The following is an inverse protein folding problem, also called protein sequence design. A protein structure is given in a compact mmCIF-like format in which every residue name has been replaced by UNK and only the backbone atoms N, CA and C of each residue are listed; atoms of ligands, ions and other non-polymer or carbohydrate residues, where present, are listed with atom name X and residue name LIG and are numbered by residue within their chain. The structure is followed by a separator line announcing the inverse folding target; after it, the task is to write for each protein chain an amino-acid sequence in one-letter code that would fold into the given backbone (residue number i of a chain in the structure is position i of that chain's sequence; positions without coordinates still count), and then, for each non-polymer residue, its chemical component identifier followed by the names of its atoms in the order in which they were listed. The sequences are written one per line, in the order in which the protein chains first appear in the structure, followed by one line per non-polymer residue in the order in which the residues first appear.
data_IF_830153300219
#
_entry.id   IF_830153300219
#
_cell.length_a   1.000
_cell.length_b   1.000
_cell.length_c   1.000
_cell.angle_alpha   90.00
_cell.angle_beta   90.00
_cell.angle_gamma   90.00
#
_symmetry.space_group_name_H-M   'P 1'
#
loop_
_entity.id
_entity.type
_entity.pdbx_description
1 polymer ?
#
# COMPACT_ATOMS: atom_id res chain seq x y z
N UNK A 1 76.57 -2.25 1.09
CA UNK A 1 75.23 -2.58 2.17
C UNK A 1 74.57 -1.79 2.29
N UNK A 2 73.32 -1.90 1.37
CA UNK A 2 72.27 -1.28 1.07
C UNK A 2 70.91 -1.56 1.90
N UNK A 3 70.09 -1.82 2.76
CA UNK A 3 69.59 -2.00 3.57
C UNK A 3 67.88 -2.79 2.95
N UNK A 4 67.42 -3.34 2.35
CA UNK A 4 66.17 -3.98 1.98
C UNK A 4 64.64 -3.52 2.61
N UNK A 5 64.09 -2.77 2.26
CA UNK A 5 62.87 -2.90 2.83
C UNK A 5 61.65 -3.45 2.29
N UNK A 6 61.16 -4.28 3.37
CA UNK A 6 60.00 -5.60 3.22
C UNK A 6 58.88 -4.10 3.28
N UNK A 7 58.16 -4.25 2.19
CA UNK A 7 56.56 -3.18 2.76
C UNK A 7 55.90 -4.58 3.07
N UNK A 8 55.18 -4.32 3.94
CA UNK A 8 54.24 -5.85 4.46
C UNK A 8 52.75 -5.27 3.81
N UNK A 9 52.17 -5.51 2.45
CA UNK A 9 51.01 -5.47 1.95
C UNK A 9 50.06 -6.02 3.00
N UNK A 10 49.27 -5.19 3.75
CA UNK A 10 48.28 -6.04 4.73
C UNK A 10 46.70 -6.01 3.97
N UNK A 11 46.54 -7.07 3.16
CA UNK A 11 45.51 -6.99 1.98
C UNK A 11 43.86 -6.88 3.37
N UNK A 12 43.04 -5.75 3.50
CA UNK A 12 42.05 -5.78 4.41
C UNK A 12 41.21 -6.69 3.60
N UNK A 13 40.43 -7.48 3.44
CA UNK A 13 39.47 -8.34 3.37
C UNK A 13 38.49 -7.66 3.95
N UNK A 14 37.81 -7.04 2.82
CA UNK A 14 35.80 -6.27 3.23
C UNK A 14 35.12 -7.24 3.30
N UNK A 15 34.75 -8.28 4.17
CA UNK A 15 34.17 -8.89 4.70
C UNK A 15 32.37 -8.06 4.51
N UNK A 16 31.91 -8.48 3.36
CA UNK A 16 30.83 -7.47 2.65
C UNK A 16 29.66 -8.58 3.56
N UNK A 17 29.54 -8.10 4.34
CA UNK A 17 27.96 -8.61 4.98
C UNK A 17 26.96 -8.51 4.26
N UNK A 18 26.36 -9.65 3.63
CA UNK A 18 25.14 -9.72 2.54
C UNK A 18 24.44 -9.95 3.68
N UNK A 19 23.54 -8.74 3.93
CA UNK A 19 22.53 -8.83 4.66
C UNK A 19 21.16 -9.41 4.26
N UNK A 20 20.44 -10.41 4.55
CA UNK A 20 19.29 -11.05 3.59
C UNK A 20 18.57 -9.83 3.69
N UNK A 21 17.33 -9.86 2.79
CA UNK A 21 16.63 -8.98 2.55
C UNK A 21 15.62 -10.18 3.35
N UNK A 22 14.88 -8.64 4.41
CA UNK A 22 14.24 -9.04 5.41
C UNK A 22 12.63 -9.76 4.85
N UNK A 23 12.28 -11.21 5.61
CA UNK A 23 11.01 -11.43 4.33
C UNK A 23 10.01 -11.14 5.54
N UNK A 24 8.59 -11.02 4.28
CA UNK A 24 7.19 -10.52 5.23
C UNK A 24 6.80 -11.94 5.38
N UNK A 25 6.35 -12.30 6.75
CA UNK A 25 5.96 -13.14 7.44
C UNK A 25 4.33 -13.42 7.14
N UNK A 26 3.80 -14.09 6.75
CA UNK A 26 2.29 -14.03 6.68
C UNK A 26 1.63 -14.72 7.07
N UNK A 27 2.60 -15.55 8.53
CA UNK A 27 2.26 -17.16 9.12
C UNK A 27 0.50 -16.35 9.91
N UNK A 28 -0.39 -17.34 9.97
CA UNK A 28 -1.66 -17.09 9.99
C UNK A 28 -2.52 -16.59 9.64
N UNK A 29 -2.19 -16.05 8.26
CA UNK A 29 -2.99 -14.92 7.64
C UNK A 29 -2.99 -15.98 5.73
N UNK A 30 -2.24 -16.70 5.48
CA UNK A 30 -1.72 -17.09 4.40
C UNK A 30 -2.19 -18.14 4.91
N UNK A 31 -2.59 -19.51 4.44
CA UNK A 31 -2.87 -20.86 4.17
C UNK A 31 -2.54 -21.48 2.71
N UNK A 32 -2.21 -22.78 3.09
CA UNK A 32 -1.39 -23.58 2.20
C UNK A 32 -1.18 -23.27 1.35
N UNK A 33 -3.09 -23.50 0.67
CA UNK A 33 -3.44 -23.50 -0.45
C UNK A 33 -3.67 -21.86 -1.39
N UNK A 34 -2.80 -21.28 -0.23
CA UNK A 34 -2.52 -19.31 -0.97
C UNK A 34 -3.47 -18.78 -0.56
N UNK A 35 -4.56 -18.94 -0.06
CA UNK A 35 -5.88 -18.28 0.70
C UNK A 35 -5.20 -16.98 1.46
N UNK A 36 -5.17 -15.84 1.28
CA UNK A 36 -4.91 -14.77 2.75
C UNK A 36 -5.70 -14.07 3.41
N UNK A 37 -6.20 -14.74 4.86
CA UNK A 37 -7.60 -13.88 5.27
C UNK A 37 -7.54 -12.81 6.09
N UNK A 38 -8.69 -12.60 5.78
CA UNK A 38 -8.46 -10.30 6.20
C UNK A 38 -7.65 -10.60 7.97
N UNK A 39 -7.99 -11.30 8.89
CA UNK A 39 -8.10 -11.29 10.47
C UNK A 39 -6.70 -12.73 10.55
N UNK A 40 -5.89 -12.73 11.58
CA UNK A 40 -5.34 -13.63 12.12
C UNK A 40 -5.92 -14.97 12.34
N UNK A 41 -5.84 -16.16 11.59
CA UNK A 41 -6.67 -17.39 11.65
C UNK A 41 -7.64 -17.47 10.98
N UNK A 42 -8.19 -16.32 10.43
CA UNK A 42 -9.52 -15.82 9.72
C UNK A 42 -10.52 -16.65 9.05
N UNK A 43 -11.60 -16.58 8.74
CA UNK A 43 -12.35 -17.52 7.36
C UNK A 43 -13.24 -16.43 6.62
N UNK A 44 -12.51 -15.53 6.69
CA UNK A 44 -13.04 -14.61 5.43
C UNK A 44 -11.84 -13.83 4.55
N UNK A 45 -11.73 -13.52 3.88
CA UNK A 45 -11.27 -13.19 2.70
C UNK A 45 -11.68 -11.72 1.63
N UNK A 46 -11.30 -10.70 1.97
CA UNK A 46 -11.31 -9.30 1.75
C UNK A 46 -10.47 -9.01 0.67
N UNK A 47 -10.15 -9.49 -0.72
CA UNK A 47 -8.58 -9.13 -1.61
C UNK A 47 -7.88 -8.08 -1.82
N UNK A 48 -9.36 -6.84 -1.85
CA UNK A 48 -8.51 -5.61 -1.45
C UNK A 48 -7.65 -5.30 -0.48
N UNK A 49 -7.80 -6.06 0.55
CA UNK A 49 -6.61 -5.74 1.84
C UNK A 49 -6.04 -6.86 1.92
N UNK A 50 -5.96 -7.65 1.67
CA UNK A 50 -5.08 -9.03 0.82
C UNK A 50 -4.31 -8.47 -0.50
N UNK A 51 -4.56 -8.31 -1.37
CA UNK A 51 -3.16 -7.77 -2.31
C UNK A 51 -2.60 -6.34 -2.28
N UNK A 52 -3.18 -5.21 -1.32
CA UNK A 52 -2.73 -4.04 -0.60
C UNK A 52 -1.49 -4.50 0.37
N UNK A 53 -1.54 -5.69 1.08
CA UNK A 53 -0.49 -5.98 2.08
C UNK A 53 0.53 -6.71 1.28
N UNK A 54 0.16 -7.40 0.62
CA UNK A 54 1.43 -7.82 0.08
C UNK A 54 2.41 -6.40 -0.85
N UNK A 55 1.51 -5.66 -1.56
CA UNK A 55 2.37 -4.84 -2.75
C UNK A 55 2.95 -4.01 -1.50
N UNK A 56 2.35 -3.23 -0.43
CA UNK A 56 2.87 -2.61 1.05
C UNK A 56 3.83 -3.23 1.75
N UNK A 57 4.59 -4.66 1.69
CA UNK A 57 5.00 -4.77 2.01
C UNK A 57 6.54 -5.13 0.99
N UNK A 58 5.98 -5.06 -0.09
CA UNK A 58 7.03 -5.56 -1.45
C UNK A 58 7.48 -4.14 -1.66
N UNK A 59 6.81 -2.85 -1.39
CA UNK A 59 6.96 -1.73 -1.71
C UNK A 59 7.92 -1.24 -0.57
N UNK A 60 8.35 -1.62 0.82
CA UNK A 60 8.50 -1.41 1.71
C UNK A 60 9.96 -2.37 1.79
N UNK A 61 10.29 -3.13 0.90
CA UNK A 61 11.14 -3.65 0.54
C UNK A 61 11.38 -5.14 1.34
N UNK A 62 10.76 -5.69 1.92
CA UNK A 62 10.27 -6.92 2.53
C UNK A 62 10.35 -7.78 0.98
N UNK A 63 10.78 -9.20 1.07
CA UNK A 63 10.42 -10.75 0.47
C UNK A 63 9.26 -11.24 0.82
N UNK A 64 8.66 -10.40 -0.22
CA UNK A 64 6.71 -11.27 -0.85
C UNK A 64 6.68 -12.41 -1.53
N UNK A 65 8.16 -12.97 -2.63
CA UNK A 65 7.70 -13.78 -3.86
C UNK A 65 7.22 -14.91 -3.54
N UNK A 66 7.34 -15.34 -2.17
CA UNK A 66 6.40 -17.19 -2.51
C UNK A 66 5.19 -16.17 -1.68
N UNK A 67 4.48 -15.64 -0.88
CA UNK A 67 3.61 -15.14 -0.63
C UNK A 67 2.61 -14.87 -2.05
N UNK A 68 3.36 -13.40 -2.64
CA UNK A 68 2.38 -13.19 -4.05
C UNK A 68 2.25 -14.14 -4.73
N UNK A 69 2.89 -15.32 -5.07
CA UNK A 69 2.58 -15.99 -6.34
C UNK A 69 1.65 -17.33 -5.47
N UNK A 70 2.29 -17.67 -4.15
CA UNK A 70 0.57 -18.26 -3.28
C UNK A 70 -0.97 -17.51 -3.73
N UNK A 71 -0.60 -16.11 -3.56
CA UNK A 71 -1.81 -15.43 -3.62
C UNK A 71 -2.38 -15.14 -4.71
N UNK A 72 -1.85 -15.08 -6.04
CA UNK A 72 -1.78 -14.58 -7.29
C UNK A 72 -2.15 -16.05 -7.83
N UNK A 73 -2.05 -17.46 -7.52
CA UNK A 73 -1.97 -18.25 -7.83
C UNK A 73 -4.09 -19.06 -7.20
N UNK A 74 -4.41 -18.40 -6.43
CA UNK A 74 -5.75 -18.48 -5.37
C UNK A 74 -6.55 -17.82 -6.11
N UNK A 75 -5.95 -16.49 -5.99
CA UNK A 75 -7.09 -15.75 -6.51
C UNK A 75 -7.26 -15.36 -8.26
N UNK A 76 -6.86 -15.68 -8.96
CA UNK A 76 -6.40 -15.74 -10.62
C UNK A 76 -7.66 -16.72 -10.80
N UNK A 77 -7.87 -18.15 -10.48
CA UNK A 77 -8.97 -18.83 -11.07
C UNK A 77 -10.53 -18.44 -10.63
N UNK A 78 -10.53 -17.04 -9.48
CA UNK A 78 -11.77 -16.55 -8.90
C UNK A 78 -12.10 -14.96 -9.20
N UNK A 79 -11.52 -14.72 -10.12
CA UNK A 79 -11.70 -13.43 -11.32
C UNK A 79 -13.45 -13.60 -11.78
N UNK A 80 -13.94 -12.71 -11.17
CA UNK A 80 -15.92 -12.75 -12.16
C UNK A 80 -15.24 -12.86 -13.70
N UNK A 81 -16.72 -13.22 -14.52
CA UNK A 81 -16.36 -12.98 -15.87
C UNK A 81 -16.79 -11.33 -16.30
N UNK A 82 -16.79 -10.72 -16.06
CA UNK A 82 -16.73 -9.18 -15.92
C UNK A 82 -15.58 -8.32 -15.03
N UNK A 83 -14.74 -9.02 -14.92
CA UNK A 83 -13.71 -8.76 -14.34
C UNK A 83 -13.41 -8.22 -12.65
N UNK A 84 -14.62 -8.03 -12.46
CA UNK A 84 -14.33 -7.87 -10.99
C UNK A 84 -13.97 -9.34 -10.07
N UNK A 85 -13.95 -9.04 -8.44
CA UNK A 85 -13.97 -10.35 -7.34
C UNK A 85 -14.64 -9.89 -5.91
N UNK A 86 -14.97 -10.94 -5.94
CA UNK A 86 -15.77 -11.06 -4.84
C UNK A 86 -15.30 -11.34 -3.18
N UNK A 87 -16.17 -11.00 -2.45
CA UNK A 87 -15.54 -11.64 -0.67
C UNK A 87 -15.56 -12.67 -0.47
N UNK A 88 -14.62 -13.50 0.19
CA UNK A 88 -14.74 -14.85 0.28
C UNK A 88 -14.79 -15.33 2.06
N UNK A 89 -15.84 -16.55 2.41
CA UNK A 89 -15.95 -17.01 3.39
C UNK A 89 -15.71 -18.53 3.52
N UNK A 90 -15.11 -18.92 4.43
CA UNK A 90 -15.80 -20.55 5.08
C UNK A 90 -16.43 -21.03 6.24
N UNK A 91 -16.57 -21.61 6.36
CA UNK A 91 -17.03 -22.42 7.36
C UNK A 91 -15.85 -23.36 8.28
N UNK A 92 -15.83 -23.72 9.54
CA UNK A 92 -15.10 -24.63 9.46
C UNK A 92 -15.22 -26.08 8.95
N UNK A 93 -14.04 -27.17 8.05
CA UNK A 93 -13.71 -27.82 7.04
C UNK A 93 -14.73 -27.77 5.78
N UNK A 94 -14.78 -26.22 5.66
CA UNK A 94 -15.21 -26.42 4.17
C UNK A 94 -14.49 -25.30 3.53
N UNK A 95 -14.57 -25.73 2.08
CA UNK A 95 -13.71 -24.62 1.22
C UNK A 95 -14.66 -23.25 0.87
N UNK A 96 -13.56 -22.32 0.57
CA UNK A 96 -13.65 -20.97 0.31
C UNK A 96 -15.01 -20.85 -0.68
N UNK A 97 -16.10 -19.94 -0.39
CA UNK A 97 -17.00 -19.69 -1.54
C UNK A 97 -17.10 -18.23 -1.57
N UNK A 98 -17.43 -17.78 -2.56
CA UNK A 98 -18.08 -15.73 -2.23
C UNK A 98 -19.51 -16.15 -1.61
N UNK A 99 -19.27 -14.98 -0.80
CA UNK A 99 -19.97 -14.80 0.47
C UNK A 99 -20.35 -13.01 0.11
N UNK A 100 -19.79 -12.10 -0.46
CA UNK A 100 -20.26 -10.98 -0.79
C UNK A 100 -19.68 -10.32 -1.96
N UNK A 101 -20.46 -9.57 -2.56
CA UNK A 101 -19.54 -8.54 -3.76
C UNK A 101 -18.12 -7.18 -2.91
N UNK A 102 -17.44 -7.38 -3.55
CA UNK A 102 -15.77 -6.13 -3.56
C UNK A 102 -16.73 -4.90 -2.79
N UNK A 103 -15.94 -4.52 -1.70
CA UNK A 103 -16.35 -3.01 -1.48
C UNK A 103 -16.09 -1.74 -2.56
N UNK A 104 -15.07 -2.28 -2.98
CA UNK A 104 -14.67 -0.79 -4.21
C UNK A 104 -14.14 -1.71 -5.39
N UNK A 105 -14.13 -1.72 -6.20
CA UNK A 105 -13.72 -2.29 -7.41
C UNK A 105 -12.70 -1.60 -8.33
N UNK A 106 -12.71 -0.05 -8.22
CA UNK A 106 -11.97 0.94 -8.58
C UNK A 106 -10.13 0.23 -8.18
N UNK A 107 -10.01 0.44 -6.63
CA UNK A 107 -9.05 -0.11 -5.87
C UNK A 107 -9.06 -1.37 -6.31
N UNK A 108 -9.43 -2.17 -5.89
CA UNK A 108 -9.19 -3.79 -5.86
C UNK A 108 -8.92 -4.03 -7.22
N UNK A 109 -9.52 -3.51 -8.41
CA UNK A 109 -9.24 -4.32 -9.72
C UNK A 109 -7.23 -3.17 -10.26
N UNK A 110 -7.29 -2.13 -9.76
CA UNK A 110 -5.87 -1.33 -9.86
C UNK A 110 -4.70 -1.94 -9.04
N UNK A 111 -5.04 -2.58 -7.93
CA UNK A 111 -3.99 -3.35 -7.09
C UNK A 111 -3.54 -4.30 -7.70
N UNK A 112 -4.73 -5.50 -7.86
CA UNK A 112 -4.64 -6.60 -8.65
C UNK A 112 -3.84 -6.26 -9.91
N UNK A 113 -4.08 -5.54 -10.82
CA UNK A 113 -3.06 -4.91 -12.10
C UNK A 113 -1.69 -4.95 -11.42
N UNK A 114 -1.75 -4.05 -10.51
CA UNK A 114 -0.75 -3.48 -10.24
C UNK A 114 0.50 -4.66 -9.77
N UNK A 115 -0.31 -5.62 -8.66
CA UNK A 115 0.09 -6.88 -8.36
C UNK A 115 0.81 -7.80 -9.40
N UNK A 116 0.17 -7.89 -10.50
CA UNK A 116 0.57 -8.98 -11.99
C UNK A 116 1.79 -8.16 -12.42
N UNK A 117 1.62 -6.79 -12.77
CA UNK A 117 2.49 -6.31 -13.59
C UNK A 117 3.95 -6.25 -12.99
N UNK A 118 3.44 -5.93 -11.49
CA UNK A 118 5.00 -5.80 -10.66
C UNK A 118 6.06 -7.54 -10.66
N UNK A 119 5.09 -8.26 -10.17
CA UNK A 119 5.74 -9.85 -9.78
C UNK A 119 5.59 -10.60 -11.42
N UNK A 120 5.29 -9.78 -12.35
CA UNK A 120 5.73 -10.66 -13.80
C UNK A 120 7.08 -10.96 -14.06
N UNK A 121 7.83 -11.77 -14.84
CA UNK A 121 9.06 -11.68 -15.09
C UNK A 121 9.82 -10.83 -16.37
N UNK A 122 10.54 -10.21 -16.78
CA UNK A 122 10.99 -9.37 -17.54
C UNK A 122 10.78 -9.92 -18.74
N UNK A 123 10.47 -10.71 -19.14
CA UNK A 123 10.54 -11.06 -20.33
C UNK A 123 8.40 -10.64 -20.79
N UNK A 124 7.87 -10.21 -19.59
CA UNK A 124 6.78 -9.80 -19.88
C UNK A 124 5.80 -10.72 -19.11
N UNK A 125 4.74 -10.37 -19.05
CA UNK A 125 3.22 -11.03 -18.35
C UNK A 125 2.83 -12.52 -18.97
N UNK A 126 3.25 -13.46 -18.03
CA UNK A 126 2.70 -14.68 -18.20
C UNK A 126 1.53 -14.89 -18.75
N UNK A 127 1.08 -15.66 -19.96
CA UNK A 127 0.36 -16.39 -20.75
C UNK A 127 -1.00 -16.31 -20.21
N UNK A 128 -0.42 -17.11 -18.75
CA UNK A 128 -1.99 -17.18 -18.43
C UNK A 128 -2.85 -16.24 -17.31
N UNK A 129 -2.12 -15.53 -17.34
CA UNK A 129 -2.37 -14.11 -16.33
C UNK A 129 -3.55 -13.15 -17.80
N UNK A 130 -2.62 -13.61 -19.18
CA UNK A 130 -3.36 -11.98 -19.91
C UNK A 130 -4.95 -12.04 -20.02
N UNK A 131 -5.81 -13.12 -19.90
CA UNK A 131 -7.03 -12.88 -19.76
C UNK A 131 -7.54 -12.25 -18.59
N UNK A 132 -6.88 -12.44 -17.53
CA UNK A 132 -7.15 -11.60 -16.49
C UNK A 132 -7.04 -10.16 -16.41
N UNK A 133 -5.84 -9.80 -16.82
CA UNK A 133 -5.54 -8.55 -17.22
C UNK A 133 -6.59 -7.84 -17.96
N UNK A 134 -6.28 -8.42 -19.05
CA UNK A 134 -7.33 -7.62 -20.22
C UNK A 134 -9.01 -7.39 -19.16
N UNK A 135 -9.64 -8.40 -18.83
CA UNK A 135 -10.91 -8.23 -18.16
C UNK A 135 -10.48 -7.00 -17.02
N UNK A 136 -9.50 -6.94 -16.50
CA UNK A 136 -9.71 -6.19 -14.76
C UNK A 136 -9.20 -5.00 -15.65
N UNK A 137 -8.33 -4.34 -16.60
CA UNK A 137 -8.35 -3.28 -17.96
C UNK A 137 -9.90 -2.53 -18.29
N UNK A 138 -10.39 -3.67 -18.80
CA UNK A 138 -11.76 -3.21 -19.47
C UNK A 138 -12.68 -2.72 -18.17
N UNK A 139 -12.50 -3.68 -17.45
CA UNK A 139 -13.76 -2.97 -15.92
C UNK A 139 -13.07 -1.85 -15.11
N UNK A 140 -11.74 -1.72 -14.80
CA UNK A 140 -11.39 -0.65 -14.33
C UNK A 140 -11.92 0.66 -15.27
N UNK A 141 -11.84 1.13 -16.29
CA UNK A 141 -12.04 1.70 -17.43
C UNK A 141 -13.63 1.84 -17.66
N UNK A 142 -14.00 0.96 -17.50
CA UNK A 142 -15.63 1.23 -17.67
C UNK A 142 -16.34 1.49 -16.06
N UNK A 143 -15.17 2.22 -15.13
CA UNK A 143 -15.78 2.48 -13.61
C UNK A 143 -15.15 3.84 -14.28
N UNK A 144 -14.73 4.79 -15.16
CA UNK A 144 -14.19 6.00 -15.35
C UNK A 144 -15.13 6.82 -15.89
N UNK A 145 -15.73 7.83 -14.83
CA UNK A 145 -16.54 9.01 -15.38
C UNK A 145 -15.92 10.02 -15.94
N UNK A 146 -16.63 9.86 -17.56
CA UNK A 146 -15.79 10.68 -18.13
C UNK A 146 -16.23 12.27 -18.12
N UNK A 147 -16.82 12.78 -17.52
CA UNK A 147 -16.99 13.99 -17.05
C UNK A 147 -15.87 14.75 -15.50
N UNK A 148 -15.70 14.01 -14.84
CA UNK A 148 -14.87 14.20 -13.83
C UNK A 148 -13.40 13.44 -14.11
N UNK A 149 -13.20 12.97 -14.72
CA UNK A 149 -11.83 12.13 -14.99
C UNK A 149 -11.38 11.16 -13.89
N UNK A 150 -12.17 10.64 -12.68
CA UNK A 150 -11.86 9.90 -11.45
C UNK A 150 -12.89 8.93 -11.93
N UNK A 151 -12.77 8.04 -10.84
CA UNK A 151 -13.33 6.22 -10.98
C UNK A 151 -14.10 6.21 -9.69
N UNK A 152 -15.02 5.64 -10.23
CA UNK A 152 -16.36 5.66 -9.15
C UNK A 152 -16.17 4.06 -8.43
N UNK A 153 -16.84 3.77 -7.31
CA UNK A 153 -16.68 2.91 -6.74
C UNK A 153 -16.68 1.67 -7.00
N UNK A 154 -17.90 1.82 -7.53
CA UNK A 154 -18.42 0.24 -8.37
C UNK A 154 -19.16 0.76 -9.81
N UNK A 155 -19.54 -0.24 -10.31
CA UNK A 155 -20.71 -0.14 -11.20
C UNK A 155 -22.16 0.73 -11.00
N UNK A 156 -22.01 -0.39 -10.17
CA UNK A 156 -24.07 0.52 -8.97
C UNK A 156 -23.36 1.44 -8.22
N UNK A 157 -22.19 2.13 -7.50
CA UNK A 157 -22.05 2.80 -6.70
C UNK A 157 -21.14 3.93 -7.48
N UNK A 158 -21.77 5.19 -7.68
CA UNK A 158 -21.10 6.12 -8.56
C UNK A 158 -20.52 7.08 -7.87
N UNK A 159 -19.86 6.69 -6.40
CA UNK A 159 -19.37 7.59 -5.19
C UNK A 159 -18.11 7.31 -5.99
N UNK A 160 -17.27 8.59 -5.88
CA UNK A 160 -15.86 8.64 -6.33
C UNK A 160 -15.00 9.14 -4.91
N UNK A 161 -14.29 7.98 -4.04
CA UNK A 161 -12.87 8.26 -3.34
C UNK A 161 -11.69 8.72 -3.35
N UNK A 162 -11.01 9.27 -3.09
CA UNK A 162 -9.48 10.40 -2.84
C UNK A 162 -8.93 9.00 -2.69
N UNK A 163 -9.20 8.05 -1.90
CA UNK A 163 -8.43 6.93 -1.18
C UNK A 163 -8.27 5.67 -2.70
N UNK A 164 -9.39 5.61 -2.89
CA UNK A 164 -9.35 4.87 -4.30
C UNK A 164 -8.61 5.49 -5.59
N UNK A 165 -8.97 6.95 -6.07
CA UNK A 165 -8.61 6.90 -7.06
C UNK A 165 -6.97 7.46 -6.87
N UNK A 166 -6.32 7.57 -5.93
CA UNK A 166 -5.00 7.44 -5.73
C UNK A 166 -4.40 6.45 -5.55
N UNK A 167 -5.05 4.95 -5.58
CA UNK A 167 -4.92 3.94 -5.47
C UNK A 167 -4.95 3.44 -6.82
N UNK A 168 -5.56 3.76 -7.75
CA UNK A 168 -5.74 3.71 -9.36
C UNK A 168 -4.35 4.04 -9.89
N UNK A 169 -4.28 5.51 -9.37
CA UNK A 169 -3.08 6.48 -9.91
C UNK A 169 -1.59 6.09 -9.93
N UNK A 170 -1.79 4.99 -8.50
CA UNK A 170 -0.37 4.46 -7.91
C UNK A 170 0.07 3.33 -8.85
N UNK A 171 -0.81 2.34 -8.92
CA UNK A 171 -1.12 1.30 -9.89
C UNK A 171 -0.66 1.65 -11.31
N UNK A 172 -1.39 2.98 -11.64
CA UNK A 172 -1.33 3.00 -13.53
C UNK A 172 0.42 3.65 -13.21
N UNK A 173 0.96 4.22 -12.59
CA UNK A 173 2.16 4.42 -12.81
C UNK A 173 3.55 3.39 -12.59
N UNK A 174 2.70 2.39 -11.69
CA UNK A 174 3.84 1.27 -11.30
C UNK A 174 3.71 0.17 -12.74
N UNK A 175 2.20 0.16 -13.45
CA UNK A 175 2.19 -0.61 -14.47
C UNK A 175 2.70 0.03 -15.43
N UNK A 176 2.95 1.14 -15.94
CA UNK A 176 3.63 2.48 -16.66
C UNK A 176 5.19 1.70 -16.86
N UNK A 177 6.09 2.16 -15.29
CA UNK A 177 7.22 1.64 -15.33
C UNK A 177 7.51 -0.31 -15.83
N UNK A 178 6.39 -0.73 -15.29
CA UNK A 178 6.59 -2.33 -15.57
C UNK A 178 6.75 -2.77 -17.39
N UNK A 179 5.50 -2.11 -18.10
CA UNK A 179 5.75 -1.74 -19.40
C UNK A 179 6.74 -1.34 -19.64
N UNK A 180 7.56 -0.44 -19.72
CA UNK A 180 8.79 0.08 -19.77
C UNK A 180 9.93 -1.32 -19.89
N UNK A 181 10.30 -1.99 -18.59
CA UNK A 181 11.09 -3.33 -18.39
C UNK A 181 10.56 -4.32 -19.23
N UNK A 182 9.63 -4.20 -19.78
CA UNK A 182 9.03 -5.32 -20.79
C UNK A 182 9.89 -5.01 -22.16
N UNK A 183 10.14 -3.74 -22.17
CA UNK A 183 10.45 -2.99 -23.73
C UNK A 183 8.88 -2.67 -24.48
N UNK A 184 8.35 -2.66 -23.63
CA UNK A 184 7.01 -2.13 -24.07
C UNK A 184 6.87 -0.44 -24.36
N UNK A 185 7.26 -0.20 -24.53
CA UNK A 185 7.67 1.65 -24.57
C UNK A 185 6.56 2.29 -25.28
N UNK A 186 5.83 2.00 -26.26
CA UNK A 186 4.81 3.14 -26.21
C UNK A 186 3.26 3.14 -25.61
N UNK A 187 3.14 1.55 -24.74
CA UNK A 187 2.04 1.27 -23.98
C UNK A 187 2.28 1.84 -22.49
N UNK A 188 3.88 1.95 -22.00
CA UNK A 188 4.00 2.32 -21.04
C UNK A 188 3.97 4.01 -21.09
N UNK A 189 4.21 4.35 -22.20
CA UNK A 189 3.87 5.96 -22.38
C UNK A 189 2.54 6.34 -22.51
N UNK A 190 1.64 5.42 -23.05
CA UNK A 190 0.26 5.39 -22.83
C UNK A 190 -0.31 5.37 -21.66
N UNK A 191 0.02 4.30 -20.58
CA UNK A 191 -0.52 4.27 -19.60
C UNK A 191 0.24 5.42 -18.71
N UNK A 192 1.20 6.06 -18.85
CA UNK A 192 1.85 7.37 -18.19
C UNK A 192 0.87 8.47 -17.90
N UNK A 193 0.65 8.56 -19.31
CA UNK A 193 -0.28 9.65 -19.73
C UNK A 193 -1.37 9.31 -18.79
N UNK A 194 -2.23 8.36 -19.02
CA UNK A 194 -3.42 8.07 -18.68
C UNK A 194 -3.19 8.48 -16.59
N UNK A 195 -1.94 7.92 -15.83
CA UNK A 195 -1.84 8.11 -14.68
C UNK A 195 -1.88 9.87 -14.53
N UNK A 196 -1.08 11.14 -15.04
CA UNK A 196 -0.97 12.13 -15.09
C UNK A 196 -2.33 13.16 -15.35
N UNK A 197 -3.70 12.31 -16.47
CA UNK A 197 -4.78 12.55 -16.89
C UNK A 197 -5.47 12.71 -15.23
N UNK A 198 -5.27 11.33 -14.60
CA UNK A 198 -5.90 11.24 -13.74
C UNK A 198 -6.35 11.85 -12.28
N UNK A 199 -4.21 12.25 -11.47
CA UNK A 199 -3.10 13.23 -11.46
C UNK A 199 -4.50 14.17 -11.31
N UNK A 200 -4.13 14.96 -12.48
CA UNK A 200 -4.76 16.30 -12.91
C UNK A 200 -6.42 16.29 -12.49
N UNK A 201 -7.19 15.13 -12.85
CA UNK A 201 -8.41 14.96 -11.77
C UNK A 201 -8.76 14.86 -10.40
N UNK A 202 -7.94 14.28 -9.64
CA UNK A 202 -7.94 13.67 -8.58
C UNK A 202 -7.64 15.82 -7.66
N UNK A 203 -6.66 16.33 -8.51
CA UNK A 203 -6.44 17.50 -7.62
C UNK A 203 -7.59 18.39 -8.33
N UNK A 204 -8.63 18.57 -9.19
CA UNK A 204 -9.64 19.04 -9.50
C UNK A 204 -10.61 18.60 -8.70
N UNK A 205 -10.60 17.79 -8.30
CA UNK A 205 -11.91 16.84 -7.91
C UNK A 205 -11.62 17.36 -6.35
N UNK A 206 -10.81 16.76 -5.64
CA UNK A 206 -11.09 16.43 -4.84
C UNK A 206 -10.25 17.21 -3.72
N UNK A 207 -9.47 18.11 -4.44
CA UNK A 207 -8.39 19.36 -3.47
C UNK A 207 -8.82 20.59 -2.96
N UNK A 208 -9.39 20.82 -1.75
CA UNK A 208 -9.93 22.25 -1.16
C UNK A 208 -8.49 23.39 -1.06
N UNK A 209 -9.12 24.12 -2.14
CA UNK A 209 -7.74 25.17 -1.73
C UNK A 209 -8.13 26.00 -0.72
N UNK A 210 -9.15 26.72 -0.03
CA UNK A 210 -9.54 27.00 1.00
C UNK A 210 -8.99 26.74 2.39
N UNK A 211 -8.74 24.94 2.36
CA UNK A 211 -8.52 24.38 3.65
C UNK A 211 -6.81 24.05 3.75
N UNK A 212 -6.82 23.83 2.56
CA UNK A 212 -5.33 22.96 1.97
C UNK A 212 -5.37 21.54 2.43
N UNK A 213 -6.28 20.74 2.32
CA UNK A 213 -6.98 19.60 2.18
C UNK A 213 -7.64 18.72 1.56
N UNK A 214 -7.52 17.83 1.18
CA UNK A 214 -8.20 17.03 0.23
C UNK A 214 -9.58 16.36 0.95
N UNK A 215 -10.56 16.64 -0.11
CA UNK A 215 -11.86 16.03 0.30
C UNK A 215 -11.77 14.55 0.15
N UNK A 216 -12.28 13.59 0.98
CA UNK A 216 -12.20 12.12 1.05
C UNK A 216 -13.00 11.80 0.35
N UNK A 217 -14.03 12.60 -0.36
CA UNK A 217 -15.12 12.00 -1.03
C UNK A 217 -15.83 13.11 -2.02
N UNK A 218 -16.31 12.91 -3.42
CA UNK A 218 -17.21 14.04 -4.24
C UNK A 218 -18.68 13.87 -3.28
N UNK A 219 -19.35 13.01 -2.39
CA UNK A 219 -20.07 13.45 -1.39
C UNK A 219 -19.65 14.08 -0.43
N UNK A 220 -20.36 14.82 0.01
CA UNK A 220 -20.28 15.53 1.44
C UNK A 220 -20.71 15.11 3.10
N UNK A 221 -19.88 14.77 3.71
CA UNK A 221 -19.82 13.97 5.11
C UNK A 221 -19.72 14.76 6.07
N UNK A 222 -20.05 14.16 7.05
CA UNK A 222 -19.80 14.94 8.54
C UNK A 222 -18.02 14.92 8.49
N UNK A 223 -17.18 15.60 8.94
CA UNK A 223 -15.89 15.19 8.72
C UNK A 223 -15.45 14.09 10.29
N UNK A 224 -14.83 12.99 10.17
CA UNK A 224 -14.38 12.11 11.11
C UNK A 224 -12.85 12.01 10.58
N UNK A 225 -12.26 11.15 11.78
CA UNK A 225 -10.54 10.87 11.82
C UNK A 225 -10.67 10.03 10.28
N UNK A 226 -11.65 8.54 10.16
CA UNK A 226 -11.93 8.14 8.66
C UNK A 226 -12.98 8.09 8.46
N UNK A 227 -13.27 8.74 7.16
CA UNK A 227 -11.64 8.60 6.19
C UNK A 227 -11.00 10.03 6.33
N UNK A 228 -11.69 11.36 6.44
CA UNK A 228 -11.28 12.73 5.85
C UNK A 228 -9.88 13.00 6.86
N UNK A 229 -9.29 12.10 7.33
CA UNK A 229 -7.98 12.55 8.15
C UNK A 229 -6.56 11.46 7.87
N UNK A 230 -7.32 10.08 7.39
CA UNK A 230 -6.44 9.08 6.94
C UNK A 230 -6.35 9.38 5.14
N UNK A 231 -7.23 9.96 5.25
CA UNK A 231 -7.22 10.15 3.30
C UNK A 231 -5.83 10.74 2.89
N UNK A 232 -5.69 11.87 3.95
CA UNK A 232 -4.43 12.38 3.22
C UNK A 232 -3.14 11.76 3.08
N UNK A 233 -2.99 10.72 3.80
CA UNK A 233 -1.99 9.70 3.66
C UNK A 233 -1.44 9.34 2.82
N UNK A 234 -2.94 8.95 1.63
CA UNK A 234 -2.48 7.88 0.15
C UNK A 234 -1.90 9.27 -0.42
N UNK A 235 -2.42 10.35 -1.05
CA UNK A 235 -1.67 11.50 -1.78
C UNK A 235 0.48 10.89 -1.84
N UNK A 236 0.57 11.11 -0.47
CA UNK A 236 2.33 11.04 0.36
C UNK A 236 2.12 9.62 0.17
N UNK A 237 1.87 8.58 0.39
CA UNK A 237 2.26 7.52 -0.21
C UNK A 237 2.15 7.10 -1.34
N UNK A 238 1.95 7.63 -2.62
CA UNK A 238 1.66 7.82 -3.66
C UNK A 238 2.78 8.42 -4.57
N UNK A 239 3.39 9.27 -4.10
CA UNK A 239 4.29 10.02 -4.56
C UNK A 239 3.76 11.21 -5.15
N UNK A 240 2.10 11.03 -5.06
CA UNK A 240 1.32 12.31 -5.52
C UNK A 240 2.19 13.94 -5.15
N UNK A 241 2.42 14.75 -6.52
CA UNK A 241 2.31 16.00 -5.93
C UNK A 241 1.09 16.49 -5.53
N UNK A 242 0.86 17.38 -4.79
CA UNK A 242 0.00 17.84 -3.46
C UNK A 242 0.35 19.89 -4.20
N UNK A 243 -0.47 20.28 -4.41
CA UNK A 243 -1.17 21.37 -4.86
C UNK A 243 -1.09 22.48 -3.64
N UNK A 244 -0.05 22.10 -2.74
CA UNK A 244 0.11 22.79 -1.22
C UNK A 244 1.16 23.53 -1.28
N UNK A 245 1.27 25.11 -1.31
CA UNK A 245 2.17 25.92 -1.22
C UNK A 245 3.14 25.97 0.21
N UNK A 246 3.07 24.65 1.22
CA UNK A 246 4.08 24.32 1.82
C UNK A 246 4.73 23.05 1.55
N UNK A 247 4.75 22.40 0.72
CA UNK A 247 5.12 20.96 0.06
C UNK A 247 4.98 19.90 0.83
N UNK A 248 4.90 18.64 0.79
CA UNK A 248 4.80 17.34 1.47
C UNK A 248 5.13 17.39 2.59
N UNK A 249 6.65 17.67 2.84
CA UNK A 249 6.92 17.82 4.11
C UNK A 249 6.45 18.53 5.18
N UNK A 250 6.06 19.57 4.86
CA UNK A 250 5.52 20.72 5.75
C UNK A 250 3.67 20.16 6.14
N UNK A 251 3.26 19.84 4.95
CA UNK A 251 2.08 18.54 5.26
C UNK A 251 2.22 17.91 6.26
N UNK A 252 3.27 17.27 6.42
CA UNK A 252 3.28 16.18 7.23
C UNK A 252 3.15 16.54 8.64
N UNK A 253 3.99 17.78 8.74
CA UNK A 253 4.37 18.01 9.97
C UNK A 253 3.06 18.90 10.51
N UNK A 254 1.90 19.36 9.58
CA UNK A 254 1.15 19.79 9.71
C UNK A 254 0.32 19.31 10.06
N UNK A 255 -0.33 18.13 9.85
CA UNK A 255 -0.66 16.53 9.90
C UNK A 255 -0.52 16.38 11.40
N UNK A 256 0.48 15.51 11.68
CA UNK A 256 1.23 15.40 12.77
C UNK A 256 0.93 16.07 14.09
N UNK A 257 1.03 17.47 13.84
CA UNK A 257 0.63 18.30 15.06
C UNK A 257 -0.59 18.15 15.52
N UNK A 258 -1.33 18.21 14.67
CA UNK A 258 -2.89 18.07 14.87
C UNK A 258 -3.82 16.90 14.97
N UNK A 259 -3.05 15.47 14.49
CA UNK A 259 -3.96 14.21 14.70
C UNK A 259 -2.78 13.12 15.29
N UNK A 260 -1.58 13.64 15.45
CA UNK A 260 -0.93 12.18 16.06
C UNK A 260 -1.08 11.77 17.46
N UNK A 261 -1.80 12.62 18.65
CA UNK A 261 -2.34 12.09 19.52
C UNK A 261 -3.63 11.51 19.26
N UNK A 262 -4.42 11.64 18.26
CA UNK A 262 -6.17 10.74 17.96
C UNK A 262 -5.35 10.15 17.05
N UNK A 263 -3.99 9.73 16.43
CA UNK A 263 -3.74 8.39 16.10
C UNK A 263 -3.12 7.33 16.59
N UNK A 264 -1.87 8.09 17.52
CA UNK A 264 -1.53 7.04 18.42
C UNK A 264 -2.44 6.78 19.92
N UNK A 265 -3.30 7.34 19.98
CA UNK A 265 -3.94 7.19 21.74
C UNK A 265 -5.40 6.27 20.68
N UNK A 266 -5.64 6.29 20.05
CA UNK A 266 -6.89 5.58 19.10
C UNK A 266 -8.26 6.28 19.76
N UNK A 267 -8.09 7.70 20.01
CA UNK A 267 -9.23 8.12 20.63
C UNK A 267 -10.47 8.54 19.77
N UNK A 268 -10.43 8.42 18.36
CA UNK A 268 -11.24 8.63 17.30
C UNK A 268 -12.05 7.76 16.61
N UNK A 269 -10.56 6.64 16.65
CA UNK A 269 -11.01 5.50 15.69
C UNK A 269 -10.17 4.19 16.40
N UNK A 270 -10.41 3.28 16.03
CA UNK A 270 -10.11 1.74 17.11
C UNK A 270 -8.58 1.26 15.82
N UNK A 271 -8.31 1.91 15.14
CA UNK A 271 -7.71 1.19 14.16
C UNK A 271 -6.47 1.93 14.42
N UNK A 272 -5.63 0.85 13.95
CA UNK A 272 -3.76 1.40 14.45
C UNK A 272 -3.09 2.40 13.22
N UNK A 273 -4.18 2.31 12.06
CA UNK A 273 -3.72 2.84 10.66
C UNK A 273 -2.15 2.78 10.43
N UNK A 274 -1.58 1.78 10.22
CA UNK A 274 0.05 1.08 9.98
C UNK A 274 0.20 2.29 8.55
N UNK A 275 -1.40 2.66 7.71
CA UNK A 275 -0.44 3.53 6.50
C UNK A 275 -0.08 4.82 7.11
N UNK A 276 -0.28 5.31 8.15
CA UNK A 276 -0.16 6.37 8.66
C UNK A 276 1.80 6.56 9.26
N UNK A 277 2.01 5.49 9.85
CA UNK A 277 3.29 4.82 10.02
C UNK A 277 4.17 5.14 8.86
N UNK A 278 4.17 4.66 7.71
CA UNK A 278 4.46 4.39 6.52
C UNK A 278 4.86 5.73 6.06
N UNK A 279 3.38 6.41 5.95
CA UNK A 279 3.37 7.82 5.74
C UNK A 279 4.79 8.45 6.65
N UNK A 280 4.67 8.47 8.14
CA UNK A 280 5.94 8.89 8.55
C UNK A 280 7.42 8.70 8.26
N UNK A 281 7.33 7.18 8.06
CA UNK A 281 8.62 6.71 7.12
C UNK A 281 9.25 7.38 5.82
N UNK A 282 8.34 7.59 5.28
CA UNK A 282 8.54 8.65 3.91
C UNK A 282 9.09 9.51 4.13
N UNK A 283 8.60 10.34 5.35
CA UNK A 283 9.07 11.96 5.49
C UNK A 283 10.97 11.41 6.53
N UNK A 284 10.86 10.70 6.60
CA UNK A 284 11.99 10.40 7.69
C UNK A 284 11.47 11.07 9.22
N UNK A 285 10.71 10.54 9.64
CA UNK A 285 9.94 10.84 11.28
C UNK A 285 10.10 9.44 11.86
N UNK A 286 11.12 9.19 11.82
CA UNK A 286 11.69 7.48 12.23
C UNK A 286 11.05 7.80 14.24
N UNK A 287 10.87 9.06 14.90
CA UNK A 287 10.29 8.39 16.20
C UNK A 287 8.72 8.77 16.27
N UNK A 288 7.79 8.73 15.26
CA UNK A 288 6.40 8.65 15.45
C UNK A 288 6.63 7.27 15.02
N UNK A 289 7.30 6.66 13.89
CA UNK A 289 7.03 5.57 13.22
C UNK A 289 7.26 4.18 14.58
N UNK A 290 8.14 4.63 15.32
CA UNK A 290 8.78 3.99 16.77
C UNK A 290 7.38 3.65 17.23
N UNK A 291 6.88 4.67 18.10
CA UNK A 291 6.15 5.28 18.98
C UNK A 291 4.90 4.73 18.70
N UNK A 292 4.42 4.32 17.14
CA UNK A 292 3.37 3.92 16.48
C UNK A 292 3.65 2.53 16.75
N UNK A 293 4.80 1.99 16.23
CA UNK A 293 4.91 0.43 16.65
C UNK A 293 4.65 0.30 18.02
N UNK A 294 5.46 1.14 19.04
CA UNK A 294 5.29 0.42 20.37
C UNK A 294 3.67 0.04 20.78
N UNK A 295 2.99 1.13 20.17
CA UNK A 295 1.44 1.27 20.46
C UNK A 295 0.68 0.74 19.78
N UNK A 296 1.20 -0.21 18.70
CA UNK A 296 0.31 -1.14 17.90
C UNK A 296 0.74 -2.59 18.39
N UNK A 297 2.02 -2.72 18.33
CA UNK A 297 1.88 -4.14 19.02
C UNK A 297 1.20 -5.06 20.10
N UNK A 298 0.80 -4.70 20.80
CA UNK A 298 -0.47 -4.71 21.64
C UNK A 298 -2.02 -5.48 21.05
N UNK A 299 -1.92 -4.69 20.27
CA UNK A 299 -3.26 -4.77 19.59
C UNK A 299 -3.40 -5.77 18.82
N UNK A 300 -1.95 -6.38 18.25
CA UNK A 300 -1.87 -7.33 16.73
C UNK A 300 -2.44 -8.65 16.91
N UNK A 301 -3.16 -8.92 16.29
CA UNK A 301 -3.99 -10.03 15.94
C UNK A 301 -5.85 -10.38 16.69
N UNK A 302 -5.69 -8.86 17.15
CA UNK A 302 -6.87 -8.27 17.62
C UNK A 302 -7.86 -8.26 16.74
N UNK A 303 -9.17 -7.94 16.82
CA UNK A 303 -10.38 -7.71 15.78
C UNK A 303 -10.17 -6.20 15.19
N UNK A 304 -9.54 -5.59 15.63
CA UNK A 304 -9.24 -4.11 14.65
C UNK A 304 -7.49 -4.11 14.21
N UNK A 305 -7.09 -5.36 13.79
CA UNK A 305 -5.84 -5.62 13.41
C UNK A 305 -5.94 -6.59 12.42
N UNK A 306 -5.81 -6.74 10.97
CA UNK A 306 -6.18 -6.99 9.77
C UNK A 306 -4.81 -7.41 8.85
N UNK A 307 -4.30 -8.20 7.73
CA UNK A 307 -3.36 -8.48 7.51
C UNK A 307 -2.69 -7.52 6.94
N UNK A 308 -3.37 -6.23 6.38
CA UNK A 308 -2.41 -4.78 6.03
C UNK A 308 -1.67 -3.83 7.31
N UNK A 309 -2.59 -3.90 8.42
CA UNK A 309 -1.80 -3.51 9.68
C UNK A 309 -0.57 -4.74 10.13
N UNK A 310 -0.64 -5.94 9.82
CA UNK A 310 0.23 -6.74 9.79
C UNK A 310 1.42 -6.43 8.79
N UNK A 311 1.46 -6.43 7.52
CA UNK A 311 2.63 -5.96 6.59
C UNK A 311 3.14 -4.36 6.69
N UNK A 312 1.95 -3.64 7.74
CA UNK A 312 2.27 -1.94 7.57
C UNK A 312 3.34 -2.60 8.65
N UNK A 313 2.91 -3.12 9.99
CA UNK A 313 3.69 -3.55 11.17
C UNK A 313 4.96 -4.22 10.94
N UNK A 314 5.09 -5.19 9.60
CA UNK A 314 6.46 -5.22 9.75
C UNK A 314 7.33 -4.68 8.84
N UNK A 315 7.13 -3.76 7.88
CA UNK A 315 7.61 -2.87 7.04
C UNK A 315 8.12 -1.74 8.19
N UNK A 316 7.30 -1.41 9.02
CA UNK A 316 7.65 -0.23 10.06
C UNK A 316 8.87 -1.03 10.83
N UNK A 317 9.01 -2.39 11.73
CA UNK A 317 9.94 -2.38 12.46
C UNK A 317 11.01 -3.55 11.61
N UNK A 318 10.98 -3.75 10.28
CA UNK A 318 12.85 -3.54 9.42
C UNK A 318 13.44 -2.41 9.07
N UNK A 319 12.27 -1.29 9.06
CA UNK A 319 12.85 0.27 8.62
C UNK A 319 13.49 0.60 10.19
N UNK A 320 12.88 0.44 11.09
CA UNK A 320 13.01 1.05 12.31
C UNK A 320 14.11 0.28 13.52
N UNK A 321 14.16 -0.99 12.91
CA UNK A 321 15.16 -1.35 13.48
C UNK A 321 16.68 -1.64 12.90
N UNK A 322 16.38 -1.57 11.89
CA UNK A 322 17.74 -0.76 10.93
C UNK A 322 18.39 0.29 11.29
N UNK A 323 17.66 1.31 11.97
CA UNK A 323 18.02 2.46 12.49
C UNK A 323 18.81 2.84 13.78
N UNK A 324 17.86 1.82 14.67
CA UNK A 324 18.60 1.86 16.34
C UNK A 324 17.94 0.92 17.13
N UNK A 325 18.32 0.50 18.27
CA UNK A 325 17.65 -0.27 19.75
C UNK A 325 16.33 0.70 19.58
N UNK A 326 15.25 0.28 19.73
CA UNK A 326 14.09 0.68 20.17
C UNK A 326 13.98 1.73 21.08
N UNK A 327 13.96 2.89 20.42
CA UNK A 327 13.64 4.33 21.69
C UNK A 327 12.41 4.13 22.47
N UNK A 328 11.83 3.81 23.81
CA UNK A 328 11.04 4.12 24.49
C UNK A 328 10.70 5.12 24.85
N UNK A 329 11.78 6.26 24.18
CA UNK A 329 11.13 8.17 24.41
C UNK A 329 10.75 8.03 23.20
N UNK A 330 10.62 7.45 22.57
CA UNK A 330 10.27 8.01 20.86
C UNK A 330 8.83 8.77 21.16
N UNK A 331 8.16 7.74 22.17
CA UNK A 331 6.67 8.48 22.13
C UNK A 331 6.66 10.22 22.95
N UNK A 332 7.05 10.15 23.94
CA UNK A 332 7.38 11.54 24.66
C UNK A 332 7.82 12.60 23.82
N UNK A 333 8.67 12.15 23.21
CA UNK A 333 8.75 13.47 21.61
C UNK A 333 8.20 13.87 20.85
N UNK A 334 6.97 12.57 20.74
CA UNK A 334 6.17 12.75 19.40
C UNK A 334 4.92 13.56 19.96
N UNK A 335 4.64 13.24 21.87
CA UNK A 335 3.47 14.09 22.01
C UNK A 335 3.96 15.56 22.52
N UNK A 336 5.53 15.97 22.77
CA UNK A 336 5.97 17.34 23.33
C UNK A 336 6.37 18.38 21.75
N UNK A 337 5.42 17.74 20.55
CA UNK A 337 5.34 19.00 19.61
C UNK A 337 4.32 19.82 20.06
N UNK A 338 5.20 21.08 19.91
CA UNK A 338 3.84 22.57 20.45
C UNK A 338 2.63 22.61 19.35
#
# INVERSE_FOLDING_TARGET
MRPFILILFCSLLAVCASGSTPEFDPNGYQLPDGALSLHYRGDYIEPYFATKALLLAENAGLDVREPVQKWIAWLLPRQEKDGSFGRYCRKPNQSWHRCALADADDSMLALWLQLLYTNAPDSGLPVEWLASVERAEESLEALRNGRLGVYHVSRQNHVALLMDNVEVYSALVAIARNKERFGQADQARATQEKAETLDSAIQRVFWNKHEEWFRPSIQKNKPEFYPDVVAQVYPWLADMPVNSNMGNRNAWLSWKSRFAGEWLDKKLDPHPWGLVAMAALKFDDTDSASCWLSRAEPLRFSSNWNVLEEAAFQAVQAKVGQASETNPMACSKVSAAP
#
